data_IF_472847446184
#
_entry.id   IF_472847446184
#
_cell.length_a   1.000
_cell.length_b   1.000
_cell.length_c   1.000
_cell.angle_alpha   90.00
_cell.angle_beta   90.00
_cell.angle_gamma   90.00
#
_symmetry.space_group_name_H-M   'P 1'
#
loop_
_entity.id
_entity.type
_entity.pdbx_description
1 polymer ?
#
# COMPACT_ATOMS: atom_id res chain seq x y z
N UNK A 1 -15.25 13.63 -23.15
CA UNK A 1 -13.45 13.39 -23.21
C UNK A 1 -13.34 11.78 -23.60
N UNK A 2 -12.60 11.43 -24.40
CA UNK A 2 -12.60 10.81 -25.58
C UNK A 2 -11.71 9.50 -24.39
N UNK A 3 -11.89 8.51 -23.83
CA UNK A 3 -11.34 7.23 -22.94
C UNK A 3 -10.22 6.93 -23.54
N UNK A 4 -8.68 7.25 -23.14
CA UNK A 4 -7.89 6.94 -23.94
C UNK A 4 -7.28 5.32 -23.68
N UNK A 5 -7.80 4.30 -24.73
CA UNK A 5 -7.60 2.66 -24.42
C UNK A 5 -6.52 2.23 -24.46
N UNK A 6 -5.68 2.99 -24.24
CA UNK A 6 -3.86 2.82 -24.81
C UNK A 6 -3.66 2.39 -23.23
N UNK A 7 -4.50 3.56 -22.58
CA UNK A 7 -4.37 2.90 -20.65
C UNK A 7 -4.84 1.29 -20.17
N UNK A 8 -4.36 0.35 -19.93
CA UNK A 8 -4.84 -0.83 -19.36
C UNK A 8 -5.73 -0.64 -18.73
N UNK A 9 -6.25 0.25 -17.59
CA UNK A 9 -7.00 0.84 -16.86
C UNK A 9 -8.50 1.33 -17.52
N UNK A 10 -7.89 1.82 -18.35
CA UNK A 10 -9.06 2.52 -19.12
C UNK A 10 -9.90 1.52 -19.98
N UNK A 11 -9.18 0.22 -20.73
CA UNK A 11 -9.62 -0.57 -21.56
C UNK A 11 -9.75 -1.57 -20.76
N UNK A 12 -9.64 -2.14 -19.40
CA UNK A 12 -10.30 -3.10 -18.14
C UNK A 12 -11.60 -2.80 -18.08
N UNK A 13 -12.04 -0.96 -17.05
CA UNK A 13 -13.19 -0.60 -17.53
C UNK A 13 -13.86 -0.62 -18.25
N UNK A 14 -13.59 -0.23 -19.97
CA UNK A 14 -14.51 -0.75 -20.42
C UNK A 14 -15.01 -2.06 -21.24
N UNK A 15 -14.53 -3.23 -20.62
CA UNK A 15 -14.55 -4.14 -20.48
C UNK A 15 -15.00 -4.84 -19.81
N UNK A 16 -15.90 -4.60 -18.91
CA UNK A 16 -16.23 -4.44 -17.08
C UNK A 16 -15.29 -5.78 -16.43
N UNK A 17 -13.84 -5.52 -16.38
CA UNK A 17 -13.44 -6.70 -15.81
C UNK A 17 -13.75 -6.88 -14.41
N UNK A 18 -14.14 -7.52 -13.88
CA UNK A 18 -14.34 -8.17 -12.65
C UNK A 18 -13.62 -8.08 -12.10
N UNK A 19 -13.15 -7.13 -10.53
CA UNK A 19 -12.59 -6.98 -9.53
C UNK A 19 -12.23 -8.67 -8.51
N UNK A 20 -13.47 -9.39 -8.52
CA UNK A 20 -13.23 -10.52 -7.93
C UNK A 20 -12.14 -11.58 -8.25
N UNK A 21 -11.01 -11.67 -6.99
CA UNK A 21 -10.28 -12.77 -7.28
C UNK A 21 -9.10 -12.31 -7.80
N UNK A 22 -8.56 -10.72 -7.49
CA UNK A 22 -7.44 -10.02 -7.82
C UNK A 22 -6.23 -9.43 -7.28
N UNK A 23 -6.92 -9.99 -5.74
CA UNK A 23 -6.18 -8.97 -4.80
C UNK A 23 -4.92 -9.48 -4.62
N UNK A 24 -4.03 -9.01 -4.01
CA UNK A 24 -2.87 -9.68 -3.64
C UNK A 24 -2.88 -10.14 -2.48
N UNK A 25 -2.31 -11.83 -3.03
CA UNK A 25 -1.78 -12.28 -1.73
C UNK A 25 -1.04 -12.16 -0.39
N UNK A 26 -1.31 -11.59 0.43
CA UNK A 26 -0.09 -11.35 1.53
C UNK A 26 -1.02 -11.08 2.83
N UNK A 27 -0.38 -11.43 4.13
CA UNK A 27 -1.23 -11.35 5.09
C UNK A 27 -0.33 -10.86 5.96
N UNK A 28 1.40 -10.29 5.49
CA UNK A 28 1.89 -9.94 6.35
C UNK A 28 2.52 -8.53 5.37
N UNK A 29 2.72 -7.13 5.82
CA UNK A 29 2.91 -6.07 5.14
C UNK A 29 4.18 -5.18 5.90
N UNK A 30 4.89 -4.56 5.31
CA UNK A 30 5.80 -4.23 5.64
C UNK A 30 5.75 -2.64 4.98
N UNK A 31 5.52 -2.25 5.76
CA UNK A 31 5.25 -0.17 5.23
C UNK A 31 6.08 0.18 5.35
N UNK A 32 6.93 1.06 4.84
CA UNK A 32 7.75 2.13 4.86
C UNK A 32 8.05 3.24 4.61
N UNK A 33 7.90 4.36 5.56
CA UNK A 33 7.68 5.58 5.32
C UNK A 33 8.55 6.14 4.06
N UNK A 34 8.53 6.61 3.26
CA UNK A 34 9.31 7.07 2.13
C UNK A 34 9.02 8.27 0.99
N UNK A 35 9.76 9.31 1.02
CA UNK A 35 9.38 10.88 0.83
C UNK A 35 8.98 10.34 -0.31
N UNK A 36 9.76 9.78 -0.89
CA UNK A 36 9.74 9.82 -2.70
C UNK A 36 10.98 10.49 -3.21
N UNK A 37 11.01 11.07 -5.00
CA UNK A 37 10.30 9.85 -5.25
C UNK A 37 10.69 8.25 -5.50
N UNK A 38 9.69 7.72 -5.96
CA UNK A 38 9.66 5.88 -6.00
C UNK A 38 10.33 5.56 -7.34
N UNK A 39 10.76 4.66 -7.57
CA UNK A 39 11.66 4.04 -8.37
C UNK A 39 10.51 2.83 -8.77
N UNK A 40 10.32 2.76 -10.49
CA UNK A 40 9.66 1.33 -10.57
C UNK A 40 9.19 0.36 -9.74
N UNK A 41 10.09 -0.11 -8.98
CA UNK A 41 9.53 -1.41 -7.62
C UNK A 41 10.31 -0.67 -6.99
N UNK A 42 9.54 -0.88 -5.34
CA UNK A 42 9.58 -0.45 -3.95
C UNK A 42 11.03 -0.09 -3.95
N UNK A 43 11.93 -1.45 -3.60
CA UNK A 43 12.98 -1.37 -2.92
C UNK A 43 14.10 -1.48 -4.06
N UNK A 44 14.04 -1.05 -5.18
CA UNK A 44 14.83 0.07 -5.67
C UNK A 44 14.81 1.28 -5.73
N UNK A 45 14.23 1.82 -4.99
CA UNK A 45 14.48 3.45 -4.50
C UNK A 45 15.46 3.82 -3.44
N UNK A 46 16.22 4.17 -3.87
CA UNK A 46 17.14 5.14 -2.98
C UNK A 46 16.63 5.42 -1.71
N UNK A 47 16.99 4.95 -0.47
CA UNK A 47 18.65 4.16 -0.20
C UNK A 47 18.56 2.83 -0.04
N UNK A 48 17.64 2.46 -0.20
CA UNK A 48 16.84 0.82 -0.60
C UNK A 48 17.21 -0.23 -1.89
N UNK A 49 17.97 0.52 -2.94
CA UNK A 49 18.49 0.16 -3.97
C UNK A 49 19.56 -1.17 -3.46
N UNK A 50 19.27 -2.42 -4.35
CA UNK A 50 20.29 -2.96 -4.70
C UNK A 50 20.31 -4.40 -3.36
N UNK A 51 21.33 -4.75 -3.20
CA UNK A 51 21.53 -5.63 -1.99
C UNK A 51 20.84 -5.41 -1.01
N UNK A 52 20.13 -3.95 -0.44
CA UNK A 52 19.43 -4.08 1.00
C UNK A 52 18.12 -4.41 0.77
N UNK A 53 17.93 -3.83 -0.74
CA UNK A 53 16.02 -3.94 -1.14
C UNK A 53 16.14 -5.20 -1.60
N UNK A 54 16.97 -6.19 -2.04
CA UNK A 54 16.95 -7.57 -2.13
C UNK A 54 16.29 -8.54 -1.00
N UNK A 55 17.33 -8.54 -0.29
CA UNK A 55 17.19 -8.56 0.95
C UNK A 55 15.81 -8.74 1.72
N UNK A 56 15.81 -6.85 1.94
CA UNK A 56 14.56 -6.94 2.31
C UNK A 56 12.78 -7.54 1.95
N UNK A 57 13.27 -7.79 0.12
CA UNK A 57 12.01 -8.35 -0.10
C UNK A 57 12.17 -9.81 -0.13
N UNK A 58 12.97 -10.87 0.08
CA UNK A 58 13.11 -12.41 0.23
C UNK A 58 12.75 -12.09 1.24
N UNK A 59 13.29 -11.35 2.54
CA UNK A 59 12.59 -12.08 3.75
C UNK A 59 11.01 -11.39 4.21
N UNK A 60 10.33 -10.62 3.57
CA UNK A 60 9.29 -10.43 3.33
C UNK A 60 8.66 -11.32 2.94
N UNK A 61 8.93 -12.12 1.50
CA UNK A 61 8.43 -13.22 1.31
C UNK A 61 8.70 -14.29 1.97
N UNK A 62 9.91 -14.23 2.57
CA UNK A 62 9.46 -15.45 3.54
C UNK A 62 8.78 -15.95 4.45
N UNK A 63 8.04 -14.21 4.67
CA UNK A 63 7.27 -14.86 6.07
C UNK A 63 5.69 -14.24 5.29
N UNK A 64 5.43 -14.88 3.84
CA UNK A 64 4.47 -14.56 3.07
C UNK A 64 3.81 -13.20 2.75
N UNK A 65 5.04 -12.14 3.60
CA UNK A 65 4.70 -10.64 2.89
C UNK A 65 4.96 -9.97 2.38
N UNK A 66 4.97 -8.68 2.25
CA UNK A 66 5.41 -7.65 1.05
C UNK A 66 5.39 -6.97 1.61
N UNK A 67 6.12 -5.67 1.20
CA UNK A 67 7.11 -4.38 1.08
C UNK A 67 6.60 -3.31 0.66
N UNK A 68 5.87 -2.39 0.99
CA UNK A 68 5.28 -1.12 0.08
C UNK A 68 5.94 0.32 0.78
N UNK A 69 6.11 1.52 -0.22
CA UNK A 69 6.70 2.42 0.40
C UNK A 69 5.29 3.31 0.51
N UNK A 70 5.60 3.90 1.87
CA UNK A 70 4.65 5.15 1.73
C UNK A 70 4.61 6.53 2.51
N UNK A 71 3.92 7.37 2.42
CA UNK A 71 3.85 8.51 2.51
C UNK A 71 2.44 9.30 2.87
N UNK A 72 2.77 10.30 4.03
CA UNK A 72 1.61 10.82 3.86
C UNK A 72 0.85 11.94 2.81
N UNK A 73 0.04 12.57 2.59
CA UNK A 73 -0.40 13.67 1.49
C UNK A 73 0.01 15.08 2.02
N UNK A 74 1.00 15.55 1.00
CA UNK A 74 1.82 16.88 1.41
C UNK A 74 3.45 17.52 1.25
N UNK A 75 3.30 18.48 0.67
CA UNK A 75 5.26 18.10 0.21
C UNK A 75 5.72 19.15 1.11
N UNK A 76 5.51 17.83 2.86
CA UNK A 76 6.49 18.33 3.41
C UNK A 76 7.61 17.85 3.23
N UNK A 77 8.50 18.61 3.02
CA UNK A 77 10.25 17.88 2.54
C UNK A 77 10.67 17.68 3.42
N UNK A 78 11.19 16.58 3.60
CA UNK A 78 11.65 15.74 4.74
C UNK A 78 12.49 16.46 5.44
N UNK A 79 12.65 16.39 6.69
CA UNK A 79 13.76 17.03 7.48
C UNK A 79 14.26 15.91 7.70
N UNK A 80 15.64 16.24 6.96
CA UNK A 80 16.90 15.27 7.35
C UNK A 80 16.79 14.05 8.88
N UNK A 81 16.80 14.97 9.72
CA UNK A 81 17.04 14.57 11.25
C UNK A 81 15.57 13.54 11.72
N UNK A 82 14.53 13.92 10.88
CA UNK A 82 13.18 12.95 11.10
C UNK A 82 13.34 11.45 10.74
N UNK A 83 13.29 11.05 11.71
CA UNK A 83 12.74 9.37 11.80
C UNK A 83 11.82 8.82 11.65
N UNK A 84 12.05 8.23 10.30
CA UNK A 84 11.06 7.81 9.16
C UNK A 84 10.31 6.72 10.14
N UNK A 85 9.08 6.25 9.45
CA UNK A 85 8.28 5.25 10.22
C UNK A 85 8.33 4.06 9.66
N UNK A 86 7.99 2.84 10.25
CA UNK A 86 7.96 1.30 9.31
C UNK A 86 6.67 0.82 10.34
N UNK A 87 6.35 -0.29 9.66
CA UNK A 87 4.97 -0.40 10.23
C UNK A 87 5.48 -2.35 9.26
N UNK A 88 4.93 -2.76 10.83
CA UNK A 88 4.94 -4.55 10.39
C UNK A 88 3.23 -4.89 10.11
N UNK A 89 2.59 -5.22 10.22
CA UNK A 89 1.33 -5.50 10.14
C UNK A 89 0.91 -7.10 10.11
N UNK A 90 0.32 -7.69 10.50
CA UNK A 90 -0.80 -8.76 10.32
C UNK A 90 -1.86 -8.68 10.25
N UNK A 91 -2.18 -8.97 9.22
CA UNK A 91 -3.54 -8.73 8.62
C UNK A 91 -4.99 -10.02 9.02
N UNK A 92 -4.52 -11.23 9.67
CA UNK A 92 -4.75 -12.66 10.11
C UNK A 92 -5.02 -12.20 11.55
N UNK A 93 -4.38 -11.46 12.34
CA UNK A 93 -4.35 -10.69 13.63
C UNK A 93 -4.92 -9.59 14.29
N UNK A 94 -4.36 -9.07 12.94
CA UNK A 94 -4.65 -7.09 13.21
C UNK A 94 -3.86 -6.95 14.04
N UNK A 95 -2.71 -7.32 13.96
CA UNK A 95 -1.72 -6.95 15.09
C UNK A 95 -0.75 -5.87 14.67
N UNK A 96 0.23 -5.66 14.94
CA UNK A 96 1.40 -4.49 14.46
C UNK A 96 2.65 -4.43 15.22
N UNK A 97 3.45 -4.60 14.73
CA UNK A 97 4.98 -3.61 15.12
C UNK A 97 5.41 -2.66 14.77
N UNK A 98 6.02 -1.17 14.83
CA UNK A 98 6.33 0.06 14.17
C UNK A 98 7.68 0.46 15.15
N UNK A 99 8.19 1.01 14.35
CA UNK A 99 9.40 1.71 14.95
C UNK A 99 9.74 2.93 13.80
N UNK A 100 11.08 2.96 13.83
CA UNK A 100 12.02 4.53 12.63
C UNK A 100 12.78 3.49 12.02
N UNK A 101 13.58 4.27 11.08
CA UNK A 101 14.38 3.98 10.38
C UNK A 101 15.35 5.39 9.86
N UNK A 102 16.45 5.11 10.02
CA UNK A 102 17.36 5.72 9.30
C UNK A 102 18.24 5.52 7.79
N UNK A 103 18.89 4.22 8.51
CA UNK A 103 19.25 3.55 7.00
C UNK A 103 19.17 2.15 6.52
N UNK A 104 19.17 2.24 5.40
CA UNK A 104 18.94 0.32 5.16
C UNK A 104 18.76 -1.12 5.89
N UNK A 105 19.68 -0.60 7.02
CA UNK A 105 20.26 -2.04 7.90
C UNK A 105 19.08 -2.21 8.70
N UNK A 106 18.26 -0.34 8.93
CA UNK A 106 16.87 -0.57 9.90
C UNK A 106 15.64 -1.20 9.24
N UNK A 107 15.97 -0.50 8.15
CA UNK A 107 14.29 -1.72 7.04
C UNK A 107 14.69 -2.91 7.17
N UNK A 108 15.97 -3.38 7.23
CA UNK A 108 16.10 -4.99 6.78
C UNK A 108 15.56 -5.24 8.37
N UNK A 109 15.84 -5.09 9.49
CA UNK A 109 15.23 -5.59 10.61
C UNK A 109 14.19 -4.97 10.74
N UNK A 110 13.69 -4.16 10.19
CA UNK A 110 12.14 -4.00 10.06
C UNK A 110 11.54 -5.77 9.28
N UNK A 111 11.79 -5.63 8.42
CA UNK A 111 11.49 -6.80 7.30
C UNK A 111 12.02 -7.95 8.40
N UNK A 112 12.65 -8.59 9.19
CA UNK A 112 13.14 -9.14 9.91
C UNK A 112 11.53 -9.54 11.30
N UNK A 113 10.88 -7.71 11.35
CA UNK A 113 10.32 -7.92 12.30
C UNK A 113 8.70 -9.09 12.21
N UNK A 114 8.80 -8.84 10.77
CA UNK A 114 7.66 -9.80 10.15
C UNK A 114 7.55 -11.23 10.59
N UNK A 115 8.43 -11.46 11.20
CA UNK A 115 9.16 -13.02 11.76
C UNK A 115 8.16 -12.94 13.46
N UNK A 116 8.93 -13.77 14.08
CA UNK A 116 8.68 -13.82 15.79
C UNK A 116 8.00 -12.88 16.40
N UNK A 117 8.57 -11.95 16.34
CA UNK A 117 8.15 -10.13 16.72
C UNK A 117 6.69 -9.69 16.59
N UNK A 118 6.29 -9.90 15.23
CA UNK A 118 4.88 -9.90 14.75
C UNK A 118 4.23 -10.33 15.46
N UNK A 119 4.51 -12.05 15.35
CA UNK A 119 3.88 -13.12 16.09
C UNK A 119 3.58 -13.05 17.25
N UNK A 120 4.78 -12.27 18.09
CA UNK A 120 3.98 -12.34 19.60
C UNK A 120 3.53 -10.74 19.82
N UNK A 121 3.11 -10.44 18.69
CA UNK A 121 2.76 -8.82 19.67
C UNK A 121 1.12 -9.17 19.42
N UNK A 122 1.00 -8.70 20.63
CA UNK A 122 -0.26 -8.00 21.94
C UNK A 122 -0.93 -6.99 21.20
N UNK A 123 -0.19 -5.89 20.05
CA UNK A 123 -0.86 -4.64 19.98
C UNK A 123 -1.40 -4.43 18.85
N UNK A 124 -2.88 -3.80 19.05
CA UNK A 124 -3.57 -3.45 17.93
C UNK A 124 -3.22 -2.68 17.20
N UNK A 125 -3.28 -2.87 15.78
CA UNK A 125 -3.02 -2.02 14.16
C UNK A 125 -4.14 -1.19 14.29
N UNK A 126 -3.58 0.42 14.48
CA UNK A 126 -4.59 1.30 14.06
C UNK A 126 -4.78 1.22 12.79
N UNK A 127 -6.12 1.27 12.24
CA UNK A 127 -6.61 1.69 10.82
C UNK A 127 -5.54 2.54 9.87
N UNK A 128 -5.56 2.02 8.67
CA UNK A 128 -4.57 2.69 7.68
C UNK A 128 -4.75 2.29 6.11
N UNK A 129 -5.47 3.41 5.60
CA UNK A 129 -5.79 3.48 4.30
C UNK A 129 -4.71 3.95 3.30
N UNK A 130 -4.33 2.62 1.99
CA UNK A 130 -3.24 2.87 1.52
C UNK A 130 -3.34 2.96 0.27
N UNK A 131 -3.46 4.08 -0.50
CA UNK A 131 -4.05 4.55 -1.80
C UNK A 131 -2.74 4.60 -3.03
N UNK A 132 -2.67 3.18 -4.20
CA UNK A 132 -1.99 3.19 -4.86
C UNK A 132 -1.48 4.58 -5.89
N UNK A 133 -0.38 5.18 -5.68
CA UNK A 133 -0.29 6.53 -6.34
C UNK A 133 1.29 6.68 -7.26
N UNK A 134 1.50 5.35 -7.15
CA UNK A 134 2.99 5.15 -8.48
C UNK A 134 2.87 5.58 -9.48
N UNK A 135 3.01 6.37 -9.92
CA UNK A 135 2.93 6.71 -11.67
C UNK A 135 3.80 6.21 -12.77
N UNK A 136 5.31 5.65 -11.84
CA UNK A 136 6.32 5.03 -12.55
C UNK A 136 6.27 3.93 -13.15
N UNK A 137 5.17 3.09 -12.34
CA UNK A 137 5.09 1.71 -12.72
C UNK A 137 3.62 1.91 -13.80
N UNK A 138 2.78 2.50 -13.68
CA UNK A 138 1.43 3.01 -14.32
C UNK A 138 1.29 4.35 -13.90
N UNK A 139 0.68 4.98 -15.05
CA UNK A 139 0.48 6.76 -15.03
C UNK A 139 -1.31 6.28 -14.43
N UNK A 140 -2.15 5.37 -14.68
CA UNK A 140 -3.31 5.83 -14.35
C UNK A 140 -3.44 5.50 -12.50
N UNK A 141 -2.70 4.57 -11.96
CA UNK A 141 -2.48 4.97 -10.68
C UNK A 141 -2.37 6.08 -9.86
N UNK A 142 -1.41 6.96 -10.20
CA UNK A 142 -1.34 8.08 -10.08
C UNK A 142 -2.21 9.33 -10.91
N UNK A 143 -3.10 9.08 -11.73
CA UNK A 143 -4.05 10.01 -11.83
C UNK A 143 -5.31 9.80 -11.04
N UNK A 144 -5.40 8.05 -10.75
CA UNK A 144 -7.03 7.95 -10.24
C UNK A 144 -6.64 8.31 -8.41
N UNK A 145 -5.45 7.67 -7.88
CA UNK A 145 -5.20 7.73 -6.43
C UNK A 145 -5.01 8.69 -6.36
N UNK A 146 -4.58 10.16 -6.57
CA UNK A 146 -4.27 11.22 -5.94
C UNK A 146 -5.65 12.04 -5.62
N UNK A 147 -6.38 12.01 -6.54
CA UNK A 147 -7.51 12.71 -6.26
C UNK A 147 -8.64 11.61 -5.02
N UNK A 148 -8.23 10.85 -5.04
CA UNK A 148 -9.18 9.90 -3.62
C UNK A 148 -8.24 10.05 -2.60
N UNK A 149 -6.77 9.94 -2.63
CA UNK A 149 -5.99 10.47 -1.54
C UNK A 149 -6.49 11.99 -0.56
N UNK A 150 -6.21 13.22 -1.68
CA UNK A 150 -6.57 14.08 -1.68
C UNK A 150 -8.34 14.23 -0.91
N UNK A 151 -9.35 13.46 -1.38
CA UNK A 151 -10.63 13.54 -0.74
C UNK A 151 -10.58 12.70 0.58
N UNK A 152 -9.29 11.99 0.87
CA UNK A 152 -9.79 11.07 2.30
C UNK A 152 -9.17 11.57 3.40
N UNK A 153 -8.04 12.18 2.80
CA UNK A 153 -6.92 12.81 3.67
C UNK A 153 -7.44 14.43 4.47
N UNK A 154 -8.46 14.97 3.65
CA UNK A 154 -9.27 15.93 4.56
C UNK A 154 -9.94 15.67 5.62
N UNK A 155 -10.47 14.01 5.49
CA UNK A 155 -11.59 13.68 6.80
C UNK A 155 -10.59 13.12 7.52
N UNK A 156 -9.54 12.41 7.17
CA UNK A 156 -8.91 11.10 7.65
C UNK A 156 -7.34 11.60 7.58
N UNK A 157 -6.30 12.58 8.00
CA UNK A 157 -5.19 12.87 7.81
C UNK A 157 -4.40 11.83 8.09
N UNK A 158 -4.74 11.31 9.65
CA UNK A 158 -4.06 10.36 9.90
C UNK A 158 -3.93 9.00 9.92
N UNK A 159 -4.95 8.65 8.92
CA UNK A 159 -5.18 7.21 8.64
C UNK A 159 -4.56 7.16 7.11
N UNK A 160 -4.41 8.12 6.18
CA UNK A 160 -4.69 7.83 5.11
C UNK A 160 -3.02 7.86 4.38
N UNK A 161 -2.71 7.44 3.24
CA UNK A 161 -1.39 7.41 3.26
C UNK A 161 -1.28 6.80 1.51
N UNK A 162 -0.09 7.20 0.52
CA UNK A 162 0.01 7.33 -0.52
C UNK A 162 0.65 6.27 -0.60
N UNK A 163 0.29 4.98 -1.20
CA UNK A 163 1.79 4.19 -1.49
C UNK A 163 2.05 3.60 -2.86
N UNK A 164 3.23 3.01 -3.09
CA UNK A 164 3.66 2.00 -4.03
C UNK A 164 2.58 1.29 -4.48
N UNK A 165 2.78 0.45 -5.48
CA UNK A 165 2.03 -0.10 -6.81
C UNK A 165 1.55 -1.06 -5.75
N UNK A 166 0.33 -1.32 -5.26
CA UNK A 166 0.23 -2.54 -4.89
C UNK A 166 -0.50 -4.08 -5.60
N UNK A 167 -0.40 -3.72 -6.94
CA UNK A 167 -0.96 -4.72 -8.02
C UNK A 167 -2.20 -3.84 -8.51
N UNK A 168 -2.83 -4.98 -9.87
CA UNK A 168 -3.77 -4.48 -10.26
C UNK A 168 -3.87 -3.39 -10.58
N UNK A 169 -3.36 -2.74 -11.42
CA UNK A 169 -3.05 -1.61 -12.41
C UNK A 169 -4.34 -1.30 -13.37
N UNK A 170 -4.79 -2.41 -13.56
CA UNK A 170 -6.11 -2.70 -14.62
C UNK A 170 -6.83 -1.92 -13.82
N UNK A 171 -7.17 -2.07 -12.47
CA UNK A 171 -7.74 -1.87 -11.49
C UNK A 171 -8.29 0.04 -10.95
N UNK A 172 -7.04 0.46 -11.20
CA UNK A 172 -6.61 2.00 -10.77
C UNK A 172 -7.50 2.85 -9.82
N UNK A 173 -7.33 3.84 -9.61
CA UNK A 173 -8.33 3.68 -8.53
C UNK A 173 -8.17 2.40 -7.12
N UNK A 174 -6.54 2.11 -6.65
CA UNK A 174 -7.08 0.86 -6.03
C UNK A 174 -6.41 1.25 -4.55
N UNK A 175 -6.77 0.77 -3.57
CA UNK A 175 -6.91 1.17 -2.08
C UNK A 175 -6.83 -0.27 -1.10
N UNK A 176 -5.99 -0.34 -0.15
CA UNK A 176 -5.87 -1.34 0.74
C UNK A 176 -6.30 -0.90 2.25
N UNK A 177 -6.95 -1.23 2.80
CA UNK A 177 -7.35 -1.08 4.51
C UNK A 177 -6.67 -2.21 5.16
N UNK A 178 -5.95 -1.71 6.30
CA UNK A 178 -5.43 -2.51 7.17
C UNK A 178 -5.82 -1.78 8.13
N UNK A 179 -5.77 -2.67 9.27
CA UNK A 179 -5.06 -4.23 9.30
C UNK A 179 -6.44 -5.15 9.02
N UNK A 180 -7.30 -5.02 7.92
CA UNK A 180 -8.13 -6.23 7.45
C UNK A 180 -8.02 -6.89 6.21
N UNK A 181 -6.69 -6.04 5.95
CA UNK A 181 -6.29 -6.53 4.41
C UNK A 181 -7.14 -6.70 3.21
N UNK A 182 -7.98 -5.83 3.39
CA UNK A 182 -9.32 -5.12 2.45
C UNK A 182 -8.81 -4.82 0.96
N UNK A 183 -8.89 -5.38 0.01
CA UNK A 183 -8.55 -4.80 -1.25
C UNK A 183 -9.37 -4.36 -1.98
N UNK A 184 -9.19 -2.84 -2.35
CA UNK A 184 -11.07 -2.39 -3.16
C UNK A 184 -9.69 -2.05 -4.52
N UNK A 185 -10.59 -2.11 -5.74
CA UNK A 185 -10.33 -1.13 -7.57
C UNK A 185 -11.55 -0.61 -7.62
N UNK A 186 -11.01 0.03 -8.78
CA UNK A 186 -12.00 0.89 -9.83
C UNK A 186 -12.33 2.18 -8.70
N UNK A 187 -12.07 2.51 -8.07
CA UNK A 187 -12.67 3.52 -7.28
C UNK A 187 -12.48 5.00 -7.25
N UNK A 188 -13.16 5.97 -7.29
CA UNK A 188 -12.95 7.03 -7.56
C UNK A 188 -13.06 7.73 -5.75
N UNK A 189 -12.98 9.55 -5.90
CA UNK A 189 -13.25 10.45 -4.31
C UNK A 189 -14.44 9.65 -3.52
N UNK A 190 -15.69 9.78 -4.14
CA UNK A 190 -17.12 9.21 -3.52
C UNK A 190 -16.95 8.06 -3.33
N UNK A 191 -16.78 7.12 -4.36
CA UNK A 191 -17.26 4.91 -3.74
C UNK A 191 -15.75 5.24 -2.89
N UNK A 192 -14.28 5.78 -2.58
CA UNK A 192 -13.39 5.24 -1.73
C UNK A 192 -14.08 5.81 -0.44
N UNK A 193 -14.71 7.37 -0.03
CA UNK A 193 -15.42 7.44 0.70
C UNK A 193 -16.26 6.70 1.53
N UNK A 194 -17.10 6.42 0.50
CA UNK A 194 -18.35 5.27 0.75
C UNK A 194 -17.36 3.94 1.74
N UNK A 195 -16.40 3.41 0.88
CA UNK A 195 -15.39 2.19 1.50
C UNK A 195 -15.66 2.36 3.10
N UNK A 196 -14.65 3.13 3.00
CA UNK A 196 -13.68 4.10 4.25
C UNK A 196 -14.70 4.05 5.08
N UNK A 197 -15.89 5.16 4.80
CA UNK A 197 -17.08 5.28 5.90
C UNK A 197 -18.27 3.67 6.28
N UNK A 198 -17.25 2.85 5.68
CA UNK A 198 -18.11 1.75 6.06
C UNK A 198 -19.52 1.54 5.90
N UNK A 199 -19.82 2.23 4.52
CA UNK A 199 -20.70 2.19 3.44
C UNK A 199 -20.81 1.52 2.28
N UNK A 200 -20.15 -0.07 2.15
CA UNK A 200 -19.31 -0.81 0.90
C UNK A 200 -20.73 -0.88 -0.41
N UNK A 201 -20.59 -0.37 -1.02
CA UNK A 201 -21.37 -0.87 -2.88
C UNK A 201 -20.60 -2.01 -2.93
N UNK A 202 -20.95 -3.50 -2.75
CA UNK A 202 -20.40 -5.17 -3.50
C UNK A 202 -18.72 -4.76 -2.53
N UNK A 203 -18.51 -5.81 -1.76
CA UNK A 203 -17.27 -6.12 -0.72
C UNK A 203 -16.88 -7.07 -1.76
N UNK A 204 -16.01 -7.70 -2.44
CA UNK A 204 -14.61 -8.40 -2.73
C UNK A 204 -14.05 -8.63 -1.66
N UNK A 205 -14.67 -8.96 -0.27
CA UNK A 205 -14.09 -9.65 0.46
C UNK A 205 -13.49 -11.12 0.14
N UNK A 206 -11.96 -10.96 -0.62
CA UNK A 206 -11.44 -12.21 -0.46
C UNK A 206 -11.02 -12.28 0.88
N UNK A 207 -11.28 -12.99 2.15
CA UNK A 207 -10.56 -13.76 3.06
C UNK A 207 -9.66 -14.46 2.55
N UNK A 208 -8.30 -14.11 2.60
CA UNK A 208 -7.18 -15.21 1.73
C UNK A 208 -7.31 -16.72 1.13
N UNK A 209 -7.67 -16.30 -0.48
CA UNK A 209 -7.35 -17.26 -1.07
C UNK A 209 -6.35 -17.40 -1.12
N UNK A 210 -5.54 -18.68 -0.36
CA UNK A 210 -4.29 -19.34 -0.32
C UNK A 210 -4.22 -20.39 -2.32
N UNK A 211 -3.83 -20.26 -2.62
CA UNK A 211 -3.85 -20.76 -4.25
C UNK A 211 -1.94 -21.20 -3.99
#
# INVERSE_FOLDING_TARGET
MTLDLSRCSAAARDRGEPLAGTAPVASRWLLVEHPGPWAKKPLETPPLLGRAGEEVEATCASFGGKALLIRRQGRRGPDPDDARHWFAVDTVRGTWVRGTWRTPEDVLAAARALGSELSASDTDADPMVLVCTQGTRDACCAVRGRPIVATLARERPDEVWECTHLGGHRFAGTLLVLPEGACYGYLDPDTAAGVVGGTSPGTSTGRGCAG
#
